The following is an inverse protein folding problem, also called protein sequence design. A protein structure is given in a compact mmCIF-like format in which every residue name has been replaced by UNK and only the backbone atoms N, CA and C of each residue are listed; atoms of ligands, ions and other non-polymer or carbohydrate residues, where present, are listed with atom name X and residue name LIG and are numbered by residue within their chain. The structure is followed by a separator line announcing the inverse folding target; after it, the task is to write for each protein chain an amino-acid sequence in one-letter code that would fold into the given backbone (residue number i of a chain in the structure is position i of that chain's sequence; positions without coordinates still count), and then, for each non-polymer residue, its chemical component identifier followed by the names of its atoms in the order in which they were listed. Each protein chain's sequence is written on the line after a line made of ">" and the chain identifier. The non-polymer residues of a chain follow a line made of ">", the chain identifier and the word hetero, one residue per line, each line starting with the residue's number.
data_IF_106846223009
#
_entry.id   IF_106846223009
#
_cell.length_a   1.000
_cell.length_b   1.000
_cell.length_c   1.000
_cell.angle_alpha   90.00
_cell.angle_beta   90.00
_cell.angle_gamma   90.00
#
_symmetry.space_group_name_H-M   'P 1'
#
loop_
_entity.id
_entity.type
_entity.pdbx_description
1 polymer ?
#
# COMPACT_ATOMS: atom_id res chain seq x y z
N UNK A 1 1.51 4.60 22.36
CA UNK A 1 1.25 3.05 23.02
C UNK A 1 -0.22 3.16 22.51
N UNK A 2 -1.28 2.42 22.53
CA UNK A 2 -2.21 2.82 22.33
C UNK A 2 -3.16 1.63 23.82
N UNK A 3 -3.79 2.13 24.26
CA UNK A 3 -4.38 1.99 25.56
C UNK A 3 -6.35 1.90 25.11
N UNK A 4 -6.86 1.52 24.14
CA UNK A 4 -8.16 1.43 23.66
C UNK A 4 -9.09 1.27 24.98
N UNK A 5 -9.03 0.71 25.98
CA UNK A 5 -9.62 -0.17 27.38
C UNK A 5 -9.04 1.16 28.74
N UNK A 6 -8.05 1.98 28.08
CA UNK A 6 -8.09 2.80 29.20
C UNK A 6 -7.24 2.08 30.61
N UNK A 7 -6.79 0.38 30.23
CA UNK A 7 -6.28 -0.12 31.16
C UNK A 7 -5.19 -0.40 32.07
N UNK A 8 -4.08 0.41 31.16
CA UNK A 8 -2.34 0.00 31.37
C UNK A 8 -2.06 1.70 31.71
N UNK A 9 -2.20 2.49 31.04
CA UNK A 9 -1.57 4.16 31.16
C UNK A 9 -2.33 4.52 31.83
N UNK A 10 -2.02 5.68 33.49
CA UNK A 10 -2.85 5.87 33.89
C UNK A 10 -3.23 7.56 33.55
N UNK A 11 -2.79 8.16 32.29
CA UNK A 11 -3.24 9.23 31.75
C UNK A 11 -4.20 8.83 30.29
N UNK A 12 -4.42 7.76 30.31
CA UNK A 12 -5.91 7.26 29.35
C UNK A 12 -6.90 7.70 29.82
N UNK A 13 -7.82 8.07 28.81
CA UNK A 13 -8.97 8.25 28.78
C UNK A 13 -9.63 7.89 27.34
N UNK A 14 -11.33 8.23 27.72
CA UNK A 14 -12.49 7.05 26.22
C UNK A 14 -11.78 8.26 25.43
N UNK A 15 -11.92 9.63 25.72
CA UNK A 15 -10.99 10.82 24.41
C UNK A 15 -10.47 10.65 23.74
N UNK A 16 -9.11 9.93 24.39
CA UNK A 16 -7.56 9.55 24.31
C UNK A 16 -6.89 8.17 24.53
N UNK A 17 -7.41 7.50 24.28
CA UNK A 17 -7.16 6.53 24.54
C UNK A 17 -6.18 5.57 24.51
N UNK A 18 -4.72 6.27 25.50
CA UNK A 18 -3.21 5.53 25.33
C UNK A 18 -2.38 7.02 25.52
N UNK A 19 -1.66 6.87 25.04
CA UNK A 19 -0.14 7.59 25.31
C UNK A 19 0.63 7.84 24.09
N UNK A 20 1.32 8.95 24.50
CA UNK A 20 2.90 9.18 23.44
C UNK A 20 4.02 10.14 24.35
N UNK A 21 4.90 9.20 24.33
CA UNK A 21 6.21 9.06 24.84
C UNK A 21 6.73 10.18 24.01
N UNK A 22 7.91 11.29 24.04
CA UNK A 22 8.51 11.64 23.68
C UNK A 22 10.07 11.61 23.70
N UNK A 23 9.98 12.06 25.28
CA UNK A 23 11.43 11.86 26.03
C UNK A 23 11.51 10.05 26.75
N UNK A 24 12.38 9.25 26.30
CA UNK A 24 12.04 7.81 26.43
C UNK A 24 13.20 7.56 27.46
N UNK A 25 13.90 8.09 28.17
CA UNK A 25 15.42 7.78 28.70
C UNK A 25 14.49 7.44 30.27
N UNK A 26 13.88 8.29 30.71
CA UNK A 26 13.04 8.23 31.86
C UNK A 26 12.35 7.20 32.21
N UNK A 27 11.62 6.46 31.00
CA UNK A 27 10.41 5.48 30.65
C UNK A 27 11.33 4.37 30.68
N UNK A 28 12.43 4.46 29.61
CA UNK A 28 13.89 3.11 29.97
C UNK A 28 14.22 2.86 31.49
N UNK A 29 14.57 3.92 32.39
CA UNK A 29 14.70 3.64 33.48
C UNK A 29 13.81 3.07 34.52
N UNK A 30 12.76 3.61 34.28
CA UNK A 30 11.74 3.02 35.27
C UNK A 30 10.91 1.60 34.65
N UNK A 31 11.06 1.50 33.49
CA UNK A 31 10.19 0.13 33.10
C UNK A 31 11.35 -0.71 31.69
N UNK A 32 12.54 -0.97 32.10
CA UNK A 32 13.45 -1.61 31.65
C UNK A 32 13.08 -2.86 30.84
N UNK A 33 12.27 -3.50 31.27
CA UNK A 33 11.76 -4.98 30.81
C UNK A 33 10.80 -4.63 29.53
N UNK A 34 10.30 -3.53 29.05
CA UNK A 34 8.94 -3.27 28.27
C UNK A 34 9.66 -2.56 27.06
N UNK A 35 10.77 -2.21 27.05
CA UNK A 35 11.92 -1.86 25.96
C UNK A 35 12.61 -3.48 25.67
N UNK A 36 12.90 -4.57 25.76
CA UNK A 36 13.29 -5.39 25.90
C UNK A 36 12.47 -6.19 24.72
N UNK A 37 11.71 -6.27 24.38
CA UNK A 37 11.17 -6.76 22.91
C UNK A 37 10.71 -5.30 21.75
N UNK A 38 11.64 -4.47 22.07
CA UNK A 38 11.31 -3.19 20.98
C UNK A 38 12.77 -4.04 20.00
N UNK A 39 13.49 -4.77 20.81
CA UNK A 39 15.04 -5.47 20.08
C UNK A 39 15.98 -4.18 19.67
N UNK A 40 15.77 -3.10 20.24
CA UNK A 40 16.43 -1.43 19.87
C UNK A 40 17.84 -1.54 19.04
N UNK A 41 18.79 -2.77 20.03
CA UNK A 41 20.14 -2.92 19.63
C UNK A 41 20.27 -3.23 18.21
N UNK A 42 19.22 -4.37 16.98
CA UNK A 42 18.81 -4.79 15.94
C UNK A 42 18.03 -4.04 14.68
N UNK A 43 17.16 -3.18 15.59
CA UNK A 43 15.92 -2.74 15.09
C UNK A 43 16.38 -1.42 14.59
N UNK A 44 16.32 -0.69 15.76
CA UNK A 44 16.71 0.37 15.79
C UNK A 44 18.41 1.09 15.15
N UNK A 45 18.91 0.35 14.89
CA UNK A 45 20.28 0.96 14.64
C UNK A 45 20.62 1.89 13.60
N UNK A 46 19.79 1.88 12.89
CA UNK A 46 18.87 2.98 11.87
C UNK A 46 18.08 3.92 12.24
N UNK A 47 17.37 5.10 11.45
CA UNK A 47 16.38 5.93 11.57
C UNK A 47 15.53 4.67 11.04
N UNK A 48 14.36 4.71 11.43
CA UNK A 48 12.95 3.82 10.85
C UNK A 48 11.77 4.36 11.73
N UNK A 49 10.65 3.35 11.69
CA UNK A 49 9.94 3.01 12.16
C UNK A 49 9.15 1.83 12.39
N UNK A 50 9.54 1.27 14.09
CA UNK A 50 9.07 -0.09 14.55
C UNK A 50 7.64 -0.29 14.67
N UNK A 51 6.64 -1.22 14.52
CA UNK A 51 6.07 -1.36 14.93
C UNK A 51 5.84 -3.03 16.31
N UNK A 52 5.36 -2.75 16.88
CA UNK A 52 5.40 -3.98 18.45
C UNK A 52 3.78 -4.26 18.19
N UNK A 53 3.78 -5.28 17.76
CA UNK A 53 2.51 -5.83 17.86
C UNK A 53 1.91 -7.27 18.91
N UNK A 54 1.76 -7.15 20.30
CA UNK A 54 1.94 -8.06 21.32
C UNK A 54 0.63 -9.29 20.85
N UNK A 55 0.87 -10.31 21.08
CA UNK A 55 -0.31 -11.21 20.07
C UNK A 55 -1.07 -11.43 21.82
N UNK A 56 -2.40 -11.26 20.89
CA UNK A 56 -3.33 -11.86 22.17
C UNK A 56 -3.60 -13.29 22.87
N UNK A 57 -3.24 -13.44 24.06
CA UNK A 57 -2.82 -14.38 24.52
C UNK A 57 -4.17 -15.05 25.54
N UNK A 58 -5.22 -14.39 25.34
CA UNK A 58 -6.74 -14.53 26.58
C UNK A 58 -7.52 -13.64 26.00
N UNK A 59 -8.91 -14.04 26.20
CA UNK A 59 -10.15 -13.46 25.36
C UNK A 59 -10.85 -12.27 26.56
N UNK A 60 -10.14 -11.31 27.46
CA UNK A 60 -10.65 -10.86 28.26
C UNK A 60 -10.95 -9.48 27.01
N UNK A 61 -10.17 -9.25 26.34
CA UNK A 61 -10.82 -8.11 25.47
C UNK A 61 -12.00 -8.02 25.14
N UNK A 62 -12.72 -7.21 24.97
CA UNK A 62 -13.62 -6.17 24.44
C UNK A 62 -14.05 -5.51 23.50
N UNK A 63 -12.57 -5.54 22.36
CA UNK A 63 -12.33 -5.12 21.34
C UNK A 63 -12.96 -6.96 20.31
N UNK A 64 -12.20 -7.79 21.12
CA UNK A 64 -12.02 -8.94 20.40
C UNK A 64 -11.63 -10.33 21.51
N UNK A 65 -12.06 -11.37 20.50
CA UNK A 65 -12.09 -12.99 22.08
C UNK A 65 -11.09 -13.84 20.85
N UNK A 66 -10.61 -13.32 20.37
CA UNK A 66 -9.78 -14.22 18.80
C UNK A 66 -8.16 -13.74 19.95
N UNK A 67 -7.75 -15.22 20.53
CA UNK A 67 -6.74 -16.09 21.02
C UNK A 67 -6.05 -16.22 19.87
N UNK A 68 -4.71 -15.74 19.49
CA UNK A 68 -3.68 -15.74 18.51
C UNK A 68 -2.61 -17.01 18.78
N UNK A 69 -3.19 -18.09 18.34
CA UNK A 69 -2.36 -19.63 17.99
C UNK A 69 -1.07 -19.48 17.41
N UNK A 70 -0.09 -20.57 17.82
CA UNK A 70 0.67 -20.87 16.81
C UNK A 70 0.15 -21.21 15.21
N UNK A 71 -0.77 -21.92 15.03
CA UNK A 71 -1.47 -22.26 13.79
C UNK A 71 -1.72 -21.08 12.79
N UNK A 72 -2.57 -20.32 13.69
CA UNK A 72 -2.80 -18.87 13.13
C UNK A 72 -1.79 -17.94 12.53
N UNK A 73 -0.84 -17.88 13.49
CA UNK A 73 0.24 -17.44 12.87
C UNK A 73 0.81 -17.63 11.64
N UNK A 74 1.24 -19.46 11.78
CA UNK A 74 1.63 -19.92 10.62
C UNK A 74 0.59 -19.42 9.64
N UNK A 75 -0.57 -19.60 9.83
CA UNK A 75 -1.48 -19.07 9.13
C UNK A 75 -1.31 -17.82 8.12
N UNK A 76 -1.43 -16.93 8.83
CA UNK A 76 -0.75 -15.25 8.48
C UNK A 76 0.47 -15.32 7.99
N UNK A 77 1.58 -16.09 8.32
CA UNK A 77 2.63 -16.01 7.55
C UNK A 77 2.70 -16.85 5.75
N UNK A 78 1.52 -17.82 6.12
CA UNK A 78 1.46 -18.25 4.54
C UNK A 78 0.74 -17.81 3.70
N UNK A 79 -0.22 -16.75 4.12
CA UNK A 79 -1.31 -15.79 3.47
C UNK A 79 -0.33 -14.62 2.73
N UNK A 80 0.23 -14.07 3.77
CA UNK A 80 1.51 -13.18 3.77
C UNK A 80 2.17 -13.66 2.47
N UNK A 81 2.76 -14.83 2.51
CA UNK A 81 3.81 -15.54 1.46
C UNK A 81 2.94 -15.75 0.22
N UNK A 82 1.68 -15.88 -0.24
CA UNK A 82 0.99 -16.07 -1.10
C UNK A 82 0.67 -14.83 -1.61
N UNK A 83 0.98 -13.69 -0.73
CA UNK A 83 0.33 -12.22 -1.65
C UNK A 83 1.10 -11.62 -2.07
N UNK A 84 2.28 -11.47 -1.15
CA UNK A 84 3.57 -10.97 -1.26
C UNK A 84 4.07 -10.25 -2.45
N UNK A 85 4.39 -11.30 -3.21
CA UNK A 85 4.92 -10.90 -4.87
C UNK A 85 4.20 -10.22 -5.67
N UNK A 86 2.58 -10.32 -5.73
CA UNK A 86 1.59 -9.56 -6.19
C UNK A 86 1.45 -7.75 -5.22
N UNK A 87 1.81 -8.18 -3.96
CA UNK A 87 1.41 -6.54 -3.70
C UNK A 87 3.07 -5.68 -3.73
N UNK A 88 3.34 -6.58 -4.54
CA UNK A 88 4.67 -5.59 -4.92
C UNK A 88 5.24 -5.21 -6.31
N UNK A 89 4.03 -5.52 -7.09
CA UNK A 89 3.95 -4.91 -8.43
C UNK A 89 3.97 -3.55 -8.76
N UNK A 90 2.70 -3.08 -8.10
CA UNK A 90 2.38 -1.73 -8.15
C UNK A 90 3.48 -0.49 -6.94
N UNK A 91 4.40 -1.01 -6.33
CA UNK A 91 4.86 -0.68 -5.10
C UNK A 91 6.37 0.01 -5.56
N UNK A 92 6.21 1.44 -5.36
CA UNK A 92 7.59 2.21 -5.79
C UNK A 92 8.37 2.35 -4.77
N UNK A 93 8.20 2.48 -3.55
CA UNK A 93 9.27 2.92 -2.57
C UNK A 93 9.23 1.38 -1.96
N UNK A 94 9.09 0.47 -1.45
CA UNK A 94 8.79 -0.47 -0.90
C UNK A 94 9.85 -1.44 -1.98
N UNK A 95 11.11 -1.89 -1.52
CA UNK A 95 11.57 -2.31 -2.31
C UNK A 95 12.16 -3.96 -2.04
N UNK A 96 11.78 -3.99 -0.73
CA UNK A 96 12.02 -5.85 -0.34
C UNK A 96 10.77 -5.68 0.99
N UNK A 97 10.39 -6.91 0.69
CA UNK A 97 9.81 -7.52 2.17
C UNK A 97 9.78 -8.38 2.65
N UNK A 98 10.69 -8.94 3.60
CA UNK A 98 11.00 -10.20 4.40
C UNK A 98 10.18 -10.05 5.53
N UNK A 99 10.16 -12.00 5.90
CA UNK A 99 9.63 -12.14 7.09
C UNK A 99 10.57 -12.52 7.36
N UNK A 100 11.06 -12.48 9.05
CA UNK A 100 12.15 -12.54 9.97
C UNK A 100 11.52 -13.76 11.39
N UNK A 101 11.88 -14.81 11.88
CA UNK A 101 11.60 -15.22 12.87
C UNK A 101 12.61 -15.47 13.94
N UNK A 102 12.74 -14.83 15.13
CA UNK A 102 13.78 -14.90 16.48
C UNK A 102 13.59 -16.24 16.97
N UNK A 103 14.61 -16.69 17.01
CA UNK A 103 14.50 -18.18 17.99
C UNK A 103 14.48 -18.10 19.36
N UNK A 104 14.48 -18.95 20.58
CA UNK A 104 14.80 -18.90 21.65
C UNK A 104 16.47 -18.18 22.00
N UNK A 105 17.11 -18.26 21.30
CA UNK A 105 18.90 -17.81 21.38
C UNK A 105 18.82 -16.49 21.01
N UNK A 106 17.97 -15.87 20.56
CA UNK A 106 17.81 -14.77 20.08
C UNK A 106 18.51 -14.65 18.78
N UNK A 107 18.27 -15.52 18.08
CA UNK A 107 19.10 -15.12 16.71
C UNK A 107 18.13 -15.50 15.86
N UNK A 108 18.45 -14.58 14.75
CA UNK A 108 17.29 -14.66 13.07
C UNK A 108 17.53 -15.18 12.32
N UNK A 109 15.98 -15.33 11.75
CA UNK A 109 16.04 -16.50 10.41
C UNK A 109 15.18 -15.95 9.68
N UNK A 110 15.59 -15.74 8.19
CA UNK A 110 14.65 -14.79 7.20
C UNK A 110 14.27 -16.14 6.65
N UNK A 111 12.78 -16.04 6.93
CA UNK A 111 11.95 -17.19 6.68
C UNK A 111 11.59 -17.16 5.06
N UNK A 112 11.20 -16.04 4.48
CA UNK A 112 10.60 -15.55 2.98
C UNK A 112 11.12 -14.01 3.07
N UNK A 113 11.33 -13.46 1.61
CA UNK A 113 12.00 -12.49 1.11
C UNK A 113 11.59 -12.62 -0.07
N UNK A 114 10.71 -10.84 -0.69
CA UNK A 114 10.26 -10.33 -2.19
C UNK A 114 11.08 -9.27 -2.21
N UNK A 115 11.95 -9.54 -3.27
CA UNK A 115 12.53 -7.68 -3.70
C UNK A 115 12.01 -7.65 -5.22
N UNK A 116 12.12 -6.65 -5.06
CA UNK A 116 11.84 -5.79 -6.77
C UNK A 116 12.88 -4.88 -6.92
N UNK A 117 13.02 -4.84 -8.56
CA UNK A 117 14.07 -4.43 -9.20
C UNK A 117 13.19 -3.20 -10.04
N UNK A 118 13.18 -1.64 -10.19
CA UNK A 118 13.05 -1.30 -11.22
C UNK A 118 14.00 -0.72 -12.48
N UNK A 119 13.57 -0.76 -13.27
CA UNK A 119 15.04 -0.47 -14.54
C UNK A 119 14.90 0.88 -14.57
N UNK A 120 14.22 2.18 -14.28
CA UNK A 120 14.51 3.21 -14.39
C UNK A 120 13.55 4.01 -13.21
N UNK A 121 14.12 5.17 -12.37
CA UNK A 121 13.65 5.77 -11.52
C UNK A 121 12.59 6.70 -11.83
N UNK A 122 11.48 5.94 -12.64
CA UNK A 122 9.63 7.15 -13.19
C UNK A 122 9.14 7.77 -11.88
N UNK A 123 9.56 9.37 -12.17
CA UNK A 123 9.10 10.25 -11.55
C UNK A 123 8.41 11.11 -12.17
N UNK A 124 7.35 10.55 -12.52
CA UNK A 124 5.76 11.15 -13.23
C UNK A 124 5.00 11.95 -12.30
N UNK A 125 5.66 11.26 -10.64
CA UNK A 125 5.00 12.33 -9.81
C UNK A 125 5.74 13.71 -9.45
N UNK A 126 7.18 13.53 -10.09
CA UNK A 126 7.71 14.56 -10.03
C UNK A 126 8.10 15.63 -11.10
N UNK A 127 7.51 15.41 -12.21
CA UNK A 127 7.09 15.71 -13.48
C UNK A 127 5.88 16.88 -13.23
N UNK A 128 5.06 16.17 -12.67
CA UNK A 128 3.59 16.78 -12.39
C UNK A 128 4.25 17.59 -11.39
N UNK A 129 4.90 17.84 -9.69
CA UNK A 129 5.16 18.30 -8.92
C UNK A 129 5.75 19.06 -9.06
N UNK A 130 7.09 19.05 -9.68
CA UNK A 130 7.92 20.03 -10.27
C UNK A 130 7.40 21.27 -11.76
N UNK A 131 6.56 20.87 -11.98
CA UNK A 131 5.90 22.21 -12.58
C UNK A 131 4.97 22.85 -12.00
N UNK A 132 4.57 22.41 -10.48
CA UNK A 132 3.92 23.20 -9.59
C UNK A 132 4.79 24.27 -9.12
N UNK A 133 6.12 24.00 -8.98
CA UNK A 133 7.36 24.38 -8.49
C UNK A 133 7.86 26.16 -8.98
N UNK A 134 7.21 25.87 -10.22
CA UNK A 134 7.73 26.95 -11.39
C UNK A 134 6.62 28.22 -11.97
N UNK A 135 4.96 27.55 -11.74
CA UNK A 135 4.17 28.12 -11.96
C UNK A 135 3.60 28.97 -10.42
N UNK A 136 3.64 30.52 -10.87
CA UNK A 136 3.44 31.03 -9.53
C UNK A 136 1.51 30.96 -9.59
N UNK A 137 1.07 30.19 -10.15
CA UNK A 137 -0.38 30.27 -10.31
C UNK A 137 -0.91 28.94 -9.58
N UNK A 138 -1.29 29.38 -8.27
CA UNK A 138 -1.47 28.06 -7.34
C UNK A 138 -2.76 27.58 -7.25
N UNK A 139 -3.49 28.19 -8.71
CA UNK A 139 -4.96 26.95 -8.53
C UNK A 139 -4.94 26.06 -9.94
N UNK A 140 -3.98 25.76 -10.10
CA UNK A 140 -3.85 24.43 -11.12
C UNK A 140 -4.91 23.16 -11.07
N UNK A 141 -5.87 22.70 -11.50
CA UNK A 141 -6.61 21.58 -10.89
C UNK A 141 -5.67 20.43 -10.78
N UNK A 142 -5.82 19.68 -9.31
CA UNK A 142 -5.27 18.49 -9.76
C UNK A 142 -6.04 17.79 -9.93
N UNK A 143 -7.32 17.50 -10.20
CA UNK A 143 -7.95 16.51 -10.94
C UNK A 143 -7.97 16.27 -12.38
N UNK A 144 -7.20 17.36 -13.02
CA UNK A 144 -6.68 17.48 -14.77
C UNK A 144 -5.31 17.80 -14.71
N UNK A 145 -4.55 17.31 -14.62
CA UNK A 145 -3.03 17.67 -15.06
C UNK A 145 -3.03 17.53 -16.57
N UNK A 146 -1.85 17.94 -16.54
CA UNK A 146 -1.60 17.60 -18.44
C UNK A 146 -1.35 15.36 -17.98
N UNK A 147 -1.52 15.29 -19.71
CA UNK A 147 -1.34 14.14 -19.52
C UNK A 147 0.31 13.12 -20.13
N UNK A 148 0.36 12.60 -19.12
CA UNK A 148 1.57 12.41 -19.36
C UNK A 148 1.88 11.01 -19.10
N UNK A 149 2.38 10.30 -20.10
CA UNK A 149 2.78 8.81 -20.13
C UNK A 149 4.39 8.14 -19.37
N UNK A 150 4.60 6.80 -19.30
CA UNK A 150 6.11 6.47 -19.14
C UNK A 150 5.64 4.86 -18.73
N UNK A 151 6.65 3.66 -19.23
CA UNK A 151 6.81 2.90 -19.47
C UNK A 151 7.81 2.41 -17.94
N UNK A 152 8.05 1.16 -17.53
CA UNK A 152 9.36 0.96 -16.60
C UNK A 152 8.82 -0.40 -16.99
N UNK A 153 10.42 -1.59 -16.42
CA UNK A 153 10.38 -2.84 -16.02
C UNK A 153 10.44 -2.69 -14.81
N UNK A 154 9.57 -3.63 -13.94
CA UNK A 154 9.20 -4.44 -12.45
C UNK A 154 10.21 -5.64 -12.44
N UNK A 155 10.73 -5.99 -12.09
CA UNK A 155 11.54 -7.44 -12.00
C UNK A 155 11.06 -7.87 -10.08
N UNK A 156 10.55 -8.76 -9.85
CA UNK A 156 10.08 -9.23 -8.92
C UNK A 156 10.67 -11.39 -8.43
N UNK A 157 11.36 -11.07 -7.31
CA UNK A 157 12.28 -12.29 -7.27
C UNK A 157 11.62 -11.82 -6.02
N UNK A 158 11.13 -13.65 -5.87
CA UNK A 158 10.62 -14.44 -4.42
C UNK A 158 11.72 -15.16 -4.29
N UNK A 159 12.18 -15.42 -3.04
CA UNK A 159 13.30 -16.76 -2.60
C UNK A 159 12.60 -17.96 -2.64
N UNK A 160 11.65 -18.31 -2.86
CA UNK A 160 10.99 -19.36 -2.77
C UNK A 160 10.32 -20.06 -4.04
N UNK A 161 10.56 -19.23 -5.42
CA UNK A 161 10.92 -19.40 -6.71
C UNK A 161 12.15 -19.67 -7.55
N UNK A 162 11.98 -20.44 -8.54
CA UNK A 162 13.11 -21.11 -8.79
C UNK A 162 13.66 -19.36 -9.88
N UNK A 163 12.57 -18.76 -10.78
CA UNK A 163 12.84 -17.89 -11.64
C UNK A 163 12.41 -16.32 -10.86
N UNK A 164 12.26 -15.14 -11.24
CA UNK A 164 11.99 -14.10 -11.15
C UNK A 164 11.18 -13.73 -12.40
N UNK A 165 9.70 -12.97 -12.27
CA UNK A 165 8.95 -12.24 -12.64
C UNK A 165 9.34 -11.17 -13.49
N UNK A 166 9.61 -10.97 -14.56
CA UNK A 166 9.42 -9.47 -15.36
C UNK A 166 8.33 -9.24 -15.52
N UNK A 167 8.17 -8.00 -15.66
CA UNK A 167 6.75 -7.06 -16.05
C UNK A 167 7.17 -6.01 -17.11
N UNK A 168 6.79 -5.28 -17.49
CA UNK A 168 6.17 -3.91 -18.21
C UNK A 168 5.39 -3.27 -17.40
N UNK A 169 5.39 -2.21 -16.85
CA UNK A 169 4.54 -1.21 -16.55
C UNK A 169 4.44 -0.02 -17.10
N UNK A 170 3.12 -0.23 -17.91
CA UNK A 170 3.04 1.16 -18.66
C UNK A 170 1.67 2.03 -17.78
N UNK A 171 2.11 3.11 -17.50
CA UNK A 171 1.51 4.39 -16.79
C UNK A 171 1.32 5.87 -16.85
N UNK A 172 -0.06 5.74 -16.43
CA UNK A 172 -0.64 7.27 -17.12
C UNK A 172 -1.08 8.36 -15.99
N UNK A 173 -0.92 9.70 -15.40
CA UNK A 173 -1.45 10.28 -15.20
C UNK A 173 -2.05 11.41 -16.30
N UNK A 174 -3.36 11.77 -15.73
CA UNK A 174 -4.06 12.87 -16.58
C UNK A 174 -5.02 11.84 -17.43
N UNK A 175 -5.75 12.75 -17.52
CA UNK A 175 -6.86 12.13 -18.59
C UNK A 175 -6.66 12.12 -20.07
N UNK A 176 -7.52 11.88 -21.01
CA UNK A 176 -7.74 11.75 -22.50
C UNK A 176 -8.71 13.18 -22.81
N UNK A 177 -9.88 13.24 -21.97
CA UNK A 177 -10.56 14.53 -22.08
C UNK A 177 -10.14 15.13 -20.36
N UNK A 178 -10.31 16.35 -20.15
CA UNK A 178 -9.96 16.84 -19.09
C UNK A 178 -11.13 17.35 -18.68
N UNK A 179 -12.02 18.00 -19.90
CA UNK A 179 -13.43 18.94 -19.44
C UNK A 179 -14.39 17.62 -18.85
N UNK A 180 -14.19 16.39 -19.36
CA UNK A 180 -15.05 15.17 -18.97
C UNK A 180 -15.12 15.15 -17.40
N UNK A 181 -14.13 15.62 -16.73
CA UNK A 181 -14.27 15.40 -15.24
C UNK A 181 -15.56 16.00 -14.28
N UNK A 182 -16.34 15.03 -13.80
CA UNK A 182 -18.05 15.89 -13.26
C UNK A 182 -17.88 16.76 -12.13
N UNK A 183 -18.42 17.62 -12.28
CA UNK A 183 -18.53 18.97 -11.51
C UNK A 183 -18.70 18.59 -10.15
N UNK A 184 -19.22 17.82 -9.97
CA UNK A 184 -18.96 17.46 -8.28
C UNK A 184 -17.69 16.57 -7.37
N UNK A 185 -17.01 16.33 -8.88
CA UNK A 185 -15.57 15.26 -8.46
C UNK A 185 -14.83 17.29 -8.23
N UNK A 186 -14.64 18.10 -9.06
CA UNK A 186 -13.91 19.18 -9.60
C UNK A 186 -14.66 19.56 -7.84
N UNK A 187 -15.59 20.07 -7.65
CA UNK A 187 -15.88 20.94 -6.35
C UNK A 187 -15.20 19.92 -5.07
N UNK A 188 -15.19 18.48 -5.12
CA UNK A 188 -14.77 18.08 -4.13
C UNK A 188 -13.08 18.01 -3.79
N UNK A 189 -12.34 18.26 -5.02
CA UNK A 189 -11.34 18.80 -5.59
C UNK A 189 -11.19 19.92 -4.76
N UNK A 190 -12.06 20.86 -5.05
CA UNK A 190 -11.40 22.52 -4.48
C UNK A 190 -11.75 22.55 -2.97
N UNK A 191 -12.64 21.62 -2.42
CA UNK A 191 -13.08 21.83 -0.97
C UNK A 191 -11.83 20.60 0.45
N UNK A 192 -11.07 19.84 -1.05
CA UNK A 192 -9.50 19.25 -0.34
C UNK A 192 -10.59 17.71 0.12
N UNK A 193 -11.61 17.42 -0.22
CA UNK A 193 -12.55 16.37 0.42
C UNK A 193 -11.88 15.14 -0.24
N UNK A 194 -11.38 14.91 -1.52
CA UNK A 194 -10.65 14.50 -2.52
C UNK A 194 -9.30 14.57 -2.65
N UNK A 195 -8.41 13.42 -2.23
CA UNK A 195 -6.86 13.74 -2.24
C UNK A 195 -6.36 12.70 -3.39
N UNK A 196 -6.97 12.29 -4.55
CA UNK A 196 -6.64 11.71 -5.42
C UNK A 196 -6.12 12.26 -6.65
N UNK A 197 -5.27 11.44 -7.46
CA UNK A 197 -4.79 11.88 -8.85
C UNK A 197 -5.30 10.67 -9.85
N UNK A 198 -5.06 11.22 -11.05
CA UNK A 198 -5.68 10.89 -12.22
C UNK A 198 -4.57 9.99 -12.76
N UNK A 199 -4.60 9.08 -11.93
CA UNK A 199 -3.49 8.19 -12.74
C UNK A 199 -4.05 6.54 -12.13
N UNK A 200 -3.47 5.76 -13.23
CA UNK A 200 -3.44 4.56 -14.02
C UNK A 200 -2.44 3.60 -14.65
N UNK A 201 -2.19 2.61 -14.60
CA UNK A 201 -1.23 2.08 -14.66
C UNK A 201 -1.71 0.11 -14.64
N UNK A 202 -1.11 -0.50 -16.21
CA UNK A 202 -0.89 -1.89 -16.18
C UNK A 202 0.17 -2.41 -15.92
N UNK A 203 0.23 -3.65 -15.84
CA UNK A 203 1.10 -4.53 -15.85
C UNK A 203 0.90 -5.99 -16.61
N UNK A 204 2.23 -5.48 -17.92
CA UNK A 204 2.21 -6.87 -18.85
C UNK A 204 3.78 -7.72 -18.40
N UNK A 205 2.86 -9.11 -17.95
CA UNK A 205 3.94 -9.98 -17.65
C UNK A 205 4.90 -10.33 -18.96
N UNK A 206 6.03 -10.24 -18.97
CA UNK A 206 7.16 -10.72 -19.82
C UNK A 206 7.84 -11.99 -20.36
N UNK A 207 7.57 -12.92 -18.61
CA UNK A 207 8.22 -14.31 -18.78
C UNK A 207 7.19 -14.99 -19.06
N UNK A 208 6.92 -15.65 -20.55
CA UNK A 208 5.65 -16.86 -21.20
C UNK A 208 6.11 -17.90 -20.38
N UNK A 209 7.19 -18.73 -19.36
CA UNK A 209 7.21 -19.86 -19.02
C UNK A 209 6.48 -20.19 -17.72
N UNK A 210 5.53 -19.40 -17.42
CA UNK A 210 4.91 -19.44 -15.87
C UNK A 210 4.05 -20.91 -16.15
N UNK A 211 4.23 -21.32 -15.44
CA UNK A 211 3.17 -22.74 -15.31
C UNK A 211 1.83 -22.58 -14.75
N UNK A 212 1.88 -21.37 -14.27
CA UNK A 212 0.72 -21.38 -13.00
C UNK A 212 0.49 -19.74 -13.15
N UNK A 213 -0.95 -19.25 -14.44
CA UNK A 213 -1.35 -18.06 -14.69
C UNK A 213 -2.15 -17.96 -13.94
N UNK A 214 -3.08 -18.83 -13.06
CA UNK A 214 -4.62 -18.05 -12.81
C UNK A 214 -4.02 -17.49 -11.38
N UNK A 215 -4.92 -16.69 -11.09
CA UNK A 215 -4.35 -15.69 -10.16
C UNK A 215 -3.22 -14.19 -10.00
N UNK A 216 -2.68 -14.59 -11.32
CA UNK A 216 -0.86 -14.02 -11.75
C UNK A 216 -1.82 -12.51 -11.24
N UNK A 217 -2.81 -12.08 -12.28
CA UNK A 217 -3.08 -10.98 -12.45
C UNK A 217 -4.27 -10.15 -11.02
N UNK A 218 -3.54 -9.13 -10.90
CA UNK A 218 -4.66 -8.29 -10.10
C UNK A 218 -5.12 -6.95 -10.58
N UNK A 219 -6.40 -6.69 -9.84
CA UNK A 219 -6.73 -5.19 -9.74
C UNK A 219 -6.49 -4.80 -8.46
N UNK A 220 -5.57 -3.43 -8.47
CA UNK A 220 -4.96 -3.17 -7.71
C UNK A 220 -5.47 -1.40 -6.90
N UNK A 221 -5.15 -1.45 -6.11
CA UNK A 221 -5.35 0.69 -6.69
C UNK A 221 -3.73 0.31 -4.91
N UNK A 222 -2.58 0.37 -5.80
CA UNK A 222 -1.04 0.40 -5.54
C UNK A 222 -0.95 -1.01 -4.55
N UNK A 223 -1.84 -1.70 -3.82
CA UNK A 223 -2.14 -3.37 -3.08
C UNK A 223 -2.91 -4.00 -3.80
N UNK A 224 -2.97 -5.07 -3.83
CA UNK A 224 -4.01 -6.17 -5.02
C UNK A 224 -5.56 -5.71 -3.71
N UNK A 225 -6.54 -6.21 -4.55
CA UNK A 225 -7.91 -5.53 -4.09
C UNK A 225 -8.62 -7.05 -4.21
N UNK A 226 -9.48 -7.51 -3.34
CA UNK A 226 -9.68 -9.20 -3.69
C UNK A 226 -10.53 -9.25 -4.86
N UNK A 227 -10.70 -8.62 -5.42
CA UNK A 227 -11.70 -8.37 -6.70
C UNK A 227 -10.55 -9.45 -7.58
N UNK A 228 -11.23 -10.70 -8.62
CA UNK A 228 -10.28 -11.38 -9.63
C UNK A 228 -10.67 -10.43 -10.72
N UNK A 229 -9.39 -9.49 -11.35
CA UNK A 229 -9.24 -9.34 -12.67
C UNK A 229 -9.73 -9.55 -13.94
N UNK A 230 -9.94 -10.82 -13.95
CA UNK A 230 -10.81 -11.32 -14.91
C UNK A 230 -9.63 -11.30 -16.58
N UNK A 231 -8.76 -10.49 -16.26
CA UNK A 231 -8.07 -9.78 -17.43
C UNK A 231 -6.46 -10.62 -17.64
N UNK A 232 -6.20 -10.35 -18.69
CA UNK A 232 -4.59 -11.54 -18.90
C UNK A 232 -3.68 -10.25 -18.56
N UNK A 233 -3.50 -8.98 -17.89
CA UNK A 233 -2.77 -8.50 -16.97
C UNK A 233 -3.16 -7.83 -15.70
N UNK A 234 -2.21 -7.21 -14.97
CA UNK A 234 -2.95 -6.45 -13.86
C UNK A 234 -2.88 -5.47 -14.39
N UNK A 235 -4.18 -4.64 -13.47
CA UNK A 235 -4.29 -2.90 -13.38
C UNK A 235 -4.05 -2.69 -12.27
N UNK A 236 -4.25 -1.02 -11.87
CA UNK A 236 -3.71 -0.08 -10.79
C UNK A 236 -4.11 0.70 -11.36
N UNK A 237 -4.81 1.93 -10.18
CA UNK A 237 -5.36 2.94 -10.46
C UNK A 237 -5.40 3.75 -8.53
N UNK A 238 -5.28 4.99 -8.74
CA UNK A 238 -5.53 5.44 -7.50
C UNK A 238 -6.93 5.84 -7.22
N UNK A 239 -7.60 4.90 -7.33
CA UNK A 239 -9.21 5.00 -6.76
C UNK A 239 -9.40 5.01 -5.34
N UNK A 240 -11.02 5.91 -5.55
CA UNK A 240 -11.89 5.62 -4.29
C UNK A 240 -11.93 4.19 -3.91
N UNK A 241 -11.77 4.15 -2.16
CA UNK A 241 -11.69 2.90 -1.80
C UNK A 241 -12.67 2.93 -0.59
N UNK A 242 -13.61 2.37 -0.34
CA UNK A 242 -14.26 1.99 1.11
C UNK A 242 -13.14 1.79 2.06
N UNK A 243 -14.40 2.38 3.47
CA UNK A 243 -13.21 3.01 4.54
C UNK A 243 -12.54 1.29 5.21
N UNK A 244 -12.61 0.13 5.20
CA UNK A 244 -12.04 -1.09 5.57
C UNK A 244 -10.57 -1.02 4.34
N UNK A 245 -10.64 0.07 3.24
CA UNK A 245 -9.62 -0.09 2.01
C UNK A 245 -9.40 -1.24 1.56
N UNK A 246 -10.25 -2.42 1.69
CA UNK A 246 -10.41 -3.84 1.22
C UNK A 246 -10.98 -3.93 0.36
N UNK A 247 -12.21 -2.58 -0.47
CA UNK A 247 -12.94 -2.64 -1.47
C UNK A 247 -12.41 -1.64 -2.13
N UNK A 248 -13.32 -1.42 -3.22
CA UNK A 248 -13.71 -0.12 -4.60
C UNK A 248 -14.36 0.59 -3.56
N UNK A 249 -14.63 1.76 -3.33
CA UNK A 249 -16.00 2.19 -3.40
C UNK A 249 -17.40 2.22 -3.66
N UNK A 250 -18.06 1.30 -3.49
CA UNK A 250 -19.68 1.01 -3.96
C UNK A 250 -20.65 1.77 -3.96
N UNK A 251 -20.89 3.68 -3.54
CA UNK A 251 -21.36 4.45 -3.39
C UNK A 251 -22.16 4.67 -5.08
N UNK A 252 -22.86 5.52 -5.00
CA UNK A 252 -23.98 6.01 -6.36
C UNK A 252 -23.97 7.31 -6.41
N UNK A 253 -23.68 8.12 -7.28
CA UNK A 253 -23.95 9.46 -7.88
C UNK A 253 -22.90 10.51 -7.28
N UNK A 254 -22.08 10.04 -5.83
CA UNK A 254 -21.32 10.99 -5.15
C UNK A 254 -19.97 10.90 -5.90
N UNK A 255 -19.39 11.93 -5.20
CA UNK A 255 -17.70 12.29 -6.14
C UNK A 255 -16.90 10.78 -5.93
N UNK A 256 -17.12 9.81 -4.62
CA UNK A 256 -15.86 8.48 -5.30
C UNK A 256 -16.40 8.01 -6.07
N UNK A 257 -17.46 7.56 -6.22
CA UNK A 257 -18.31 6.96 -6.83
C UNK A 257 -18.04 7.48 -8.40
N UNK A 258 -18.12 8.62 -8.66
CA UNK A 258 -18.34 9.51 -10.06
C UNK A 258 -16.61 9.19 -10.45
N UNK A 259 -15.93 9.87 -9.61
CA UNK A 259 -14.52 9.47 -9.24
C UNK A 259 -14.05 8.27 -10.08
N UNK A 260 -14.36 6.92 -9.60
CA UNK A 260 -13.96 5.70 -10.21
C UNK A 260 -14.43 5.61 -11.29
N UNK A 261 -16.04 6.08 -11.79
CA UNK A 261 -16.39 5.47 -13.18
C UNK A 261 -15.38 6.13 -13.99
N UNK A 262 -15.14 7.94 -13.88
CA UNK A 262 -14.43 8.89 -14.71
C UNK A 262 -12.90 8.24 -15.00
N UNK A 263 -12.18 7.75 -13.96
CA UNK A 263 -10.93 7.49 -13.97
C UNK A 263 -10.81 5.80 -15.14
N UNK A 264 -11.48 5.35 -15.12
CA UNK A 264 -11.42 3.88 -15.21
C UNK A 264 -11.82 4.12 -17.15
N UNK A 265 -12.68 5.28 -17.13
CA UNK A 265 -12.79 5.64 -18.51
C UNK A 265 -12.23 6.22 -19.47
N UNK A 266 -11.47 7.53 -18.67
CA UNK A 266 -10.80 8.67 -18.95
C UNK A 266 -9.22 8.71 -19.10
N UNK A 267 -8.93 7.64 -18.03
CA UNK A 267 -7.58 7.24 -17.59
C UNK A 267 -6.90 5.82 -17.93
N UNK A 268 -7.97 4.70 -17.78
CA UNK A 268 -7.63 3.13 -17.79
C UNK A 268 -7.38 2.91 -19.47
N UNK A 269 -8.83 3.15 -19.39
CA UNK A 269 -9.81 2.35 -21.10
C UNK A 269 -8.63 3.42 -22.35
N UNK A 270 -8.25 4.38 -21.93
CA UNK A 270 -7.81 5.22 -23.09
C UNK A 270 -6.24 4.94 -22.85
N UNK A 271 -5.51 4.39 -21.89
CA UNK A 271 -4.37 3.50 -21.14
C UNK A 271 -4.19 2.50 -22.24
N UNK A 272 -5.28 1.29 -21.94
CA UNK A 272 -5.27 -0.16 -22.62
C UNK A 272 -5.25 0.24 -23.80
N UNK A 273 -6.31 1.18 -24.78
CA UNK A 273 -5.97 0.90 -26.50
C UNK A 273 -4.81 1.96 -26.77
N UNK A 274 -3.61 2.26 -26.14
CA UNK A 274 -2.68 2.72 -26.27
C UNK A 274 -1.63 1.70 -26.95
N UNK A 275 -2.29 0.34 -25.67
CA UNK A 275 -1.03 -1.02 -25.67
C UNK A 275 -1.60 -1.78 -26.62
N UNK A 276 -2.66 -1.61 -27.26
CA UNK A 276 -3.29 -2.56 -28.98
C UNK A 276 -2.91 -2.14 -29.90
#
# INVERSE_FOLDING_TARGET
>A
MFDPHCRYDPSATVEAPGVRFTNLDELRKDHPDSFTGYLETKLLQKEGTVFRLPLRSSADSDISKNVVTKSELKKLVLEFQDETSKCMLFLRCVRKASVVKIDETGKWHEVYSVNSKVSKEVDLLSSILCRKKQSTNTNENLYAPEMVRDSYKMQITDNTEETSKSWVIVQQVGAHNKESVPDIVKEAFHLGSLRLLPHASVALLLNTNIKNIKNLFTTSCYLPLPAASGLHFSVNGHFALSSSRQDLWKGTGDCKALWNQWLMKEVLVFLLQYML
#
